data_IF_342392514925
#
_entry.id   IF_342392514925
#
_cell.length_a   1.000
_cell.length_b   1.000
_cell.length_c   1.000
_cell.angle_alpha   90.00
_cell.angle_beta   90.00
_cell.angle_gamma   90.00
#
_symmetry.space_group_name_H-M   'P 1'
#
loop_
_entity.id
_entity.type
_entity.pdbx_description
1 polymer ?
#
# COMPACT_ATOMS: atom_id res chain seq x y z
N UNK A 1 -2.71 -20.17 -13.49
CA UNK A 1 -1.07 -19.45 -14.08
C UNK A 1 -0.28 -19.81 -13.44
N UNK A 2 0.83 -19.96 -14.06
CA UNK A 2 2.14 -20.58 -13.47
C UNK A 2 2.63 -18.88 -13.37
N UNK A 3 2.47 -18.41 -11.73
CA UNK A 3 3.17 -16.87 -11.92
C UNK A 3 4.26 -16.89 -10.79
N UNK A 4 5.10 -17.97 -10.95
CA UNK A 4 6.43 -18.01 -10.68
C UNK A 4 7.39 -16.87 -11.59
N UNK A 5 6.47 -15.87 -11.58
CA UNK A 5 7.24 -14.13 -11.33
C UNK A 5 8.40 -14.02 -9.89
N UNK A 6 9.15 -14.64 -9.52
CA UNK A 6 9.62 -14.13 -8.37
C UNK A 6 10.93 -13.03 -9.76
N UNK A 7 10.10 -11.63 -8.51
CA UNK A 7 11.39 -10.40 -8.72
C UNK A 7 10.66 -9.81 -8.71
N UNK A 8 10.83 -9.11 -7.40
CA UNK A 8 9.94 -7.43 -7.01
C UNK A 8 11.08 -6.55 -7.69
N UNK A 9 9.95 -5.26 -8.60
CA UNK A 9 10.33 -4.52 -9.25
C UNK A 9 10.47 -2.68 -8.80
N UNK A 10 10.65 -2.97 -7.69
CA UNK A 10 10.96 -2.13 -6.72
C UNK A 10 10.22 -2.07 -5.12
N UNK A 11 11.05 -1.69 -4.38
CA UNK A 11 10.90 -1.54 -2.95
C UNK A 11 10.46 0.08 -2.50
N UNK A 12 9.16 -0.05 -2.06
CA UNK A 12 8.76 1.63 -1.58
C UNK A 12 9.01 1.57 0.07
N UNK A 13 9.49 2.63 0.46
CA UNK A 13 9.44 2.99 1.62
C UNK A 13 8.50 4.24 2.33
N UNK A 14 8.11 4.61 3.62
CA UNK A 14 7.46 5.65 3.78
C UNK A 14 8.76 6.67 4.83
N UNK A 15 8.48 7.64 3.52
CA UNK A 15 9.82 8.81 4.60
C UNK A 15 9.45 9.43 6.01
N UNK A 16 7.94 9.69 6.24
CA UNK A 16 7.36 10.73 6.80
C UNK A 16 5.89 10.51 6.63
N UNK A 17 5.09 11.39 7.06
CA UNK A 17 3.43 11.79 7.30
C UNK A 17 3.29 13.42 7.05
N UNK A 18 2.75 13.48 6.18
CA UNK A 18 2.10 15.18 5.99
C UNK A 18 1.01 15.12 6.72
N UNK A 19 0.55 16.29 6.86
CA UNK A 19 -1.21 16.36 7.60
C UNK A 19 -2.21 17.62 6.54
N UNK A 20 -3.51 17.35 5.90
CA UNK A 20 -4.14 18.01 5.39
C UNK A 20 -5.84 18.12 5.23
N UNK A 21 -6.42 18.89 4.64
CA UNK A 21 -7.91 18.87 4.41
C UNK A 21 -7.67 18.05 2.76
N UNK A 22 -9.08 17.78 2.55
CA UNK A 22 -9.93 17.53 1.18
C UNK A 22 -11.52 17.50 1.24
N UNK A 23 -11.90 18.57 0.65
CA UNK A 23 -13.03 18.22 0.11
C UNK A 23 -13.69 16.97 -0.97
N UNK A 24 -15.22 17.07 -0.21
CA UNK A 24 -16.03 15.50 -1.00
C UNK A 24 -15.46 15.53 -2.30
N UNK A 25 -15.43 16.72 -3.13
CA UNK A 25 -14.91 16.63 -4.65
C UNK A 25 -13.61 16.28 -4.74
N UNK A 26 -12.43 16.93 -4.00
CA UNK A 26 -11.33 16.41 -4.12
C UNK A 26 -11.07 15.07 -3.80
N UNK A 27 -11.50 13.92 -2.72
CA UNK A 27 -11.49 12.86 -2.03
C UNK A 27 -12.17 12.32 -3.39
N UNK A 28 -13.44 12.78 -4.33
CA UNK A 28 -14.01 11.72 -5.35
C UNK A 28 -13.24 11.55 -6.41
N UNK A 29 -12.63 12.72 -7.11
CA UNK A 29 -11.82 12.65 -7.74
C UNK A 29 -10.73 11.87 -7.67
N UNK A 30 -9.79 11.58 -6.40
CA UNK A 30 -8.40 10.57 -6.02
C UNK A 30 -8.94 9.48 -5.89
N UNK A 31 -10.37 8.96 -5.35
CA UNK A 31 -10.68 7.33 -4.69
C UNK A 31 -11.64 6.72 -6.09
N UNK A 32 -13.07 7.78 -6.15
CA UNK A 32 -14.04 7.06 -7.16
C UNK A 32 -13.96 7.84 -8.61
N UNK A 33 -13.73 8.62 -8.88
CA UNK A 33 -13.73 9.14 -9.94
C UNK A 33 -12.30 8.26 -11.00
N UNK A 34 -10.94 8.37 -10.15
CA UNK A 34 -9.96 7.30 -10.23
C UNK A 34 -10.37 5.94 -10.95
N UNK A 35 -11.22 5.16 -9.66
CA UNK A 35 -11.19 3.66 -9.97
C UNK A 35 -12.39 2.70 -11.08
N UNK A 36 -12.89 4.36 -10.66
CA UNK A 36 -14.23 3.64 -12.15
C UNK A 36 -13.81 4.66 -14.10
N UNK A 37 -12.46 5.01 -13.79
CA UNK A 37 -11.98 6.03 -14.75
C UNK A 37 -13.62 6.79 -15.12
N UNK A 38 -13.98 7.77 -14.40
CA UNK A 38 -15.26 8.54 -14.46
C UNK A 38 -14.93 9.29 -15.58
N UNK A 39 -15.38 9.55 -16.28
CA UNK A 39 -15.50 10.91 -17.83
C UNK A 39 -15.60 12.09 -17.11
N UNK A 40 -14.83 12.70 -15.93
CA UNK A 40 -15.37 14.02 -15.43
C UNK A 40 -15.77 15.21 -16.53
N UNK A 41 -14.82 15.26 -17.46
CA UNK A 41 -15.67 15.95 -18.46
C UNK A 41 -17.09 16.01 -19.34
N UNK A 42 -17.66 14.89 -19.35
CA UNK A 42 -18.88 14.89 -19.06
C UNK A 42 -19.77 15.06 -18.27
N UNK A 43 -19.88 14.95 -17.17
CA UNK A 43 -20.27 15.84 -15.71
C UNK A 43 -20.29 17.12 -16.02
N UNK A 44 -18.57 17.54 -16.08
CA UNK A 44 -18.86 19.32 -15.82
C UNK A 44 -20.37 19.66 -16.84
N UNK A 45 -19.87 19.18 -18.43
CA UNK A 45 -20.63 20.02 -19.12
C UNK A 45 -22.34 19.58 -18.75
N UNK A 46 -22.26 18.41 -18.21
CA UNK A 46 -24.07 18.41 -17.47
C UNK A 46 -24.24 19.23 -16.24
N UNK A 47 -23.21 19.85 -15.46
CA UNK A 47 -23.31 20.98 -14.53
C UNK A 47 -22.65 20.46 -13.07
N UNK A 48 -22.10 19.15 -12.95
CA UNK A 48 -21.73 18.69 -12.07
C UNK A 48 -19.89 19.00 -11.80
N UNK A 49 -20.03 20.61 -11.92
CA UNK A 49 -18.79 21.15 -11.36
C UNK A 49 -18.36 20.95 -9.60
N UNK A 50 -17.20 21.42 -9.43
CA UNK A 50 -16.81 21.76 -8.30
C UNK A 50 -17.95 22.37 -7.51
N UNK A 51 -18.56 23.50 -7.95
CA UNK A 51 -19.67 24.82 -7.10
C UNK A 51 -20.82 23.51 -6.92
N UNK A 52 -21.13 22.68 -7.91
CA UNK A 52 -22.06 21.46 -7.68
C UNK A 52 -21.99 21.01 -6.12
N UNK A 53 -20.72 20.33 -5.79
CA UNK A 53 -19.98 19.48 -5.17
C UNK A 53 -20.15 20.12 -3.44
N UNK A 54 -19.20 21.37 -3.64
CA UNK A 54 -19.03 22.45 -2.32
C UNK A 54 -21.04 22.70 -2.08
N UNK A 55 -21.97 22.92 -2.79
CA UNK A 55 -22.68 23.22 -2.22
C UNK A 55 -24.15 22.11 -2.01
N UNK A 56 -23.62 20.97 -2.14
CA UNK A 56 -24.54 19.59 -1.91
C UNK A 56 -23.94 18.51 -0.96
N UNK A 57 -22.60 18.70 -0.66
CA UNK A 57 -21.67 17.80 0.06
C UNK A 57 -20.23 18.61 0.69
N UNK A 58 -20.64 19.67 1.07
CA UNK A 58 -19.90 20.46 2.37
C UNK A 58 -18.51 19.77 3.10
N UNK A 59 -18.71 18.45 3.10
CA UNK A 59 -17.84 17.91 4.19
C UNK A 59 -16.10 18.42 3.64
N UNK A 60 -15.48 18.80 4.65
CA UNK A 60 -14.04 18.54 4.88
C UNK A 60 -13.77 16.94 5.24
N UNK A 61 -12.36 16.35 4.96
CA UNK A 61 -11.96 15.37 5.40
C UNK A 61 -10.53 15.56 5.63
N UNK A 62 -10.36 15.00 7.10
CA UNK A 62 -8.70 15.51 7.40
C UNK A 62 -7.83 14.30 7.36
N UNK A 63 -6.59 14.51 6.50
CA UNK A 63 -6.21 13.29 6.13
C UNK A 63 -4.72 13.19 6.72
N UNK A 64 -4.08 12.10 6.37
CA UNK A 64 -2.76 11.89 6.20
C UNK A 64 -1.82 11.42 4.96
N UNK A 65 -1.08 12.45 5.04
CA UNK A 65 -0.96 11.68 3.80
C UNK A 65 0.73 11.45 3.67
N UNK A 66 0.88 9.34 3.62
CA UNK A 66 2.88 9.46 4.08
C UNK A 66 3.04 9.66 2.36
N UNK A 67 4.26 9.74 2.68
CA UNK A 67 4.93 10.51 1.74
C UNK A 67 6.40 9.14 1.62
N UNK A 68 4.98 8.63 0.72
CA UNK A 68 6.19 7.24 -0.22
C UNK A 68 7.47 7.77 -1.12
N UNK A 69 8.33 7.15 -0.89
CA UNK A 69 9.60 6.71 -1.84
C UNK A 69 9.72 4.96 -2.46
N UNK A 70 10.08 5.44 -3.91
CA UNK A 70 10.27 3.82 -4.34
C UNK A 70 11.34 3.88 -4.88
N UNK A 71 12.04 2.62 -4.59
CA UNK A 71 13.44 2.43 -5.57
C UNK A 71 13.34 0.91 -6.45
N UNK A 72 13.31 0.97 -7.39
CA UNK A 72 13.19 0.20 -8.97
C UNK A 72 14.23 -0.52 -8.20
N UNK A 73 14.11 -2.05 -8.02
CA UNK A 73 15.10 -3.01 -8.39
C UNK A 73 15.46 -2.92 -10.01
N UNK A 74 17.51 -2.59 -10.25
CA UNK A 74 17.70 -1.83 -11.79
C UNK A 74 19.51 -2.94 -11.59
N UNK A 75 20.10 -2.69 -12.45
CA UNK A 75 21.40 -3.40 -12.93
C UNK A 75 22.23 -1.67 -12.58
N UNK A 76 21.87 -1.00 -12.79
CA UNK A 76 22.46 0.32 -12.62
C UNK A 76 23.54 0.87 -11.56
N UNK A 77 24.09 1.78 -11.73
CA UNK A 77 25.01 2.14 -10.37
C UNK A 77 24.24 2.66 -9.50
N UNK A 78 24.42 2.56 -8.02
CA UNK A 78 24.05 3.21 -6.85
C UNK A 78 24.48 4.90 -7.07
N UNK A 79 24.09 5.20 -8.22
CA UNK A 79 24.21 6.77 -8.56
C UNK A 79 23.26 7.55 -8.76
N UNK A 80 21.97 7.64 -7.91
CA UNK A 80 21.30 9.03 -8.28
C UNK A 80 20.12 9.11 -7.00
N UNK A 81 20.14 9.69 -6.37
CA UNK A 81 19.25 10.03 -4.96
C UNK A 81 18.27 11.04 -5.28
N UNK A 82 17.90 10.86 -6.77
CA UNK A 82 16.67 11.96 -7.55
C UNK A 82 15.60 11.57 -8.21
N UNK A 83 15.44 9.54 -7.93
CA UNK A 83 14.68 9.27 -8.55
C UNK A 83 13.38 8.90 -7.89
N UNK A 84 13.43 9.48 -6.67
CA UNK A 84 11.83 9.43 -6.28
C UNK A 84 10.65 9.93 -6.64
N UNK A 85 9.86 9.46 -7.27
CA UNK A 85 8.75 8.96 -7.87
C UNK A 85 7.89 9.39 -6.47
N UNK A 86 7.92 10.48 -6.48
CA UNK A 86 6.45 11.28 -5.45
C UNK A 86 5.62 10.11 -6.20
N UNK A 87 4.98 9.28 -5.36
CA UNK A 87 3.66 8.51 -5.74
C UNK A 87 3.05 9.76 -6.15
N UNK A 88 2.19 9.56 -7.38
CA UNK A 88 1.19 10.29 -7.78
C UNK A 88 -0.43 9.85 -7.05
N UNK A 89 -0.55 11.14 -5.87
CA UNK A 89 -2.09 11.67 -6.04
C UNK A 89 -2.66 10.50 -5.26
N UNK A 90 -2.41 8.90 -4.91
CA UNK A 90 -3.59 8.56 -3.77
C UNK A 90 -3.11 8.18 -2.48
N UNK A 91 -1.72 8.13 -2.35
CA UNK A 91 -1.53 7.88 -0.73
C UNK A 91 -1.88 8.56 0.24
N UNK A 92 -3.17 8.95 0.53
CA UNK A 92 -3.62 9.36 1.66
C UNK A 92 -4.46 8.18 2.51
N UNK A 93 -4.30 9.02 4.15
CA UNK A 93 -5.44 7.95 4.63
C UNK A 93 -6.59 8.96 5.44
N UNK A 94 -8.16 8.52 5.86
CA UNK A 94 -8.94 9.12 6.17
C UNK A 94 -7.81 8.43 8.14
N UNK A 95 -8.01 10.01 8.62
CA UNK A 95 -7.72 10.32 10.14
C UNK A 95 -9.09 9.73 11.21
N UNK A 96 -10.34 9.91 10.96
CA UNK A 96 -11.19 9.79 11.52
C UNK A 96 -12.02 8.17 11.13
N UNK A 97 -12.29 7.13 11.62
CA UNK A 97 -13.02 6.43 10.65
C UNK A 97 -14.12 6.40 10.44
N UNK A 98 -14.84 7.58 10.99
CA UNK A 98 -16.86 8.04 10.33
C UNK A 98 -16.46 8.21 9.39
N UNK A 99 -15.23 9.20 8.75
CA UNK A 99 -15.13 9.81 7.48
C UNK A 99 -15.45 8.86 6.49
N UNK A 100 -14.91 7.55 6.18
CA UNK A 100 -15.41 6.44 5.22
C UNK A 100 -16.03 6.09 5.71
N UNK A 101 -17.83 6.32 5.88
CA UNK A 101 -18.69 6.37 6.31
C UNK A 101 -19.50 7.33 5.47
N UNK A 102 -19.08 8.16 5.86
CA UNK A 102 -19.55 9.90 5.22
C UNK A 102 -19.58 9.95 3.58
N UNK A 103 -18.04 9.59 3.61
CA UNK A 103 -17.56 9.72 2.06
C UNK A 103 -18.17 8.54 1.13
N UNK A 104 -18.84 7.30 1.43
CA UNK A 104 -19.05 6.68 1.16
C UNK A 104 -20.87 6.96 0.51
N UNK A 105 -21.26 7.62 1.60
CA UNK A 105 -22.25 7.71 1.74
C UNK A 105 -22.73 9.22 0.70
N UNK A 106 -22.01 10.33 0.69
CA UNK A 106 -22.08 11.26 -0.32
C UNK A 106 -21.38 10.57 -1.84
N UNK A 107 -20.52 9.60 -1.91
CA UNK A 107 -20.79 9.50 -3.39
C UNK A 107 -21.84 8.73 -3.85
N UNK A 108 -22.22 7.31 -2.91
CA UNK A 108 -23.36 7.12 -3.65
C UNK A 108 -24.72 7.38 -3.60
N UNK A 109 -25.01 8.52 -2.94
CA UNK A 109 -25.81 10.17 -2.82
C UNK A 109 -25.74 10.42 -4.36
N UNK A 110 -24.56 11.11 -5.05
CA UNK A 110 -24.12 11.80 -5.86
C UNK A 110 -24.58 10.83 -7.12
N UNK A 111 -23.93 9.49 -7.03
CA UNK A 111 -23.88 8.20 -8.37
C UNK A 111 -25.77 8.07 -8.23
N UNK A 112 -26.58 8.32 -7.44
CA UNK A 112 -28.04 8.24 -7.52
C UNK A 112 -28.42 9.43 -8.30
N UNK A 113 -27.86 10.27 -7.97
CA UNK A 113 -28.38 11.69 -9.05
C UNK A 113 -28.07 11.36 -10.54
N UNK A 114 -26.70 11.47 -10.77
CA UNK A 114 -26.11 10.96 -11.96
C UNK A 114 -26.72 9.59 -12.41
N UNK A 115 -26.83 8.38 -12.02
CA UNK A 115 -27.66 7.98 -12.56
C UNK A 115 -29.40 8.10 -13.08
N UNK A 116 -29.96 8.82 -12.19
CA UNK A 116 -31.40 9.23 -12.42
C UNK A 116 -31.71 10.73 -13.50
N UNK A 117 -30.02 11.36 -13.88
CA UNK A 117 -30.41 12.28 -14.68
C UNK A 117 -30.52 11.72 -16.07
N UNK A 118 -31.78 11.82 -16.99
CA UNK A 118 -32.23 11.16 -18.24
C UNK A 118 -31.10 12.01 -19.39
N UNK A 119 -30.61 12.86 -19.37
CA UNK A 119 -29.60 13.40 -20.18
C UNK A 119 -27.91 12.35 -20.01
N UNK A 120 -27.84 11.94 -18.90
CA UNK A 120 -26.67 11.12 -18.89
C UNK A 120 -26.57 9.90 -19.51
N UNK A 121 -28.05 9.36 -19.13
CA UNK A 121 -28.64 7.98 -19.19
C UNK A 121 -29.13 8.12 -20.59
N UNK A 122 -29.08 9.36 -21.39
CA UNK A 122 -29.28 9.24 -22.99
C UNK A 122 -27.78 8.65 -23.41
N UNK A 123 -26.84 8.74 -22.47
CA UNK A 123 -25.94 8.34 -23.41
C UNK A 123 -24.53 7.68 -22.62
N UNK A 124 -25.62 6.46 -21.99
CA UNK A 124 -25.40 5.31 -21.43
C UNK A 124 -24.17 5.54 -20.22
N UNK A 125 -23.83 6.89 -19.85
CA UNK A 125 -23.36 7.50 -18.60
C UNK A 125 -24.08 6.97 -17.00
N UNK A 126 -23.10 6.07 -16.62
CA UNK A 126 -23.65 5.49 -15.31
C UNK A 126 -22.56 5.78 -14.51
N UNK A 127 -22.48 5.35 -13.13
CA UNK A 127 -21.96 5.71 -11.97
C UNK A 127 -22.02 4.12 -10.89
N UNK A 128 -21.19 3.33 -10.51
CA UNK A 128 -21.45 2.47 -9.74
C UNK A 128 -22.09 3.16 -8.35
N UNK A 129 -22.85 2.07 -7.30
CA UNK A 129 -23.02 2.19 -6.51
C UNK A 129 -21.99 0.98 -5.47
N UNK A 130 -21.84 1.32 -4.32
CA UNK A 130 -21.05 0.63 -3.28
C UNK A 130 -21.28 0.29 -2.17
N UNK A 131 -21.18 -1.22 -1.85
CA UNK A 131 -21.35 -1.65 -0.59
C UNK A 131 -20.11 -0.90 0.18
N UNK A 132 -20.15 -1.29 2.07
CA UNK A 132 -19.56 -1.05 2.77
C UNK A 132 -18.29 -1.89 2.32
N UNK A 133 -18.14 -3.13 1.56
CA UNK A 133 -17.08 -4.29 1.89
C UNK A 133 -16.37 -3.57 0.04
N UNK A 134 -17.11 -3.05 -0.82
CA UNK A 134 -16.72 -3.04 -1.98
C UNK A 134 -16.06 -1.43 -1.98
N UNK A 135 -16.33 -1.38 -1.36
CA UNK A 135 -15.07 0.75 -0.58
C UNK A 135 -14.27 0.44 -0.33
N UNK A 136 -14.61 -0.35 1.22
CA UNK A 136 -12.97 -0.84 1.33
C UNK A 136 -12.47 -1.62 1.23
N UNK A 137 -12.35 -2.75 0.25
CA UNK A 137 -11.75 -3.04 -0.81
C UNK A 137 -11.19 -2.44 -1.25
N UNK A 138 -11.19 -1.79 -2.77
CA UNK A 138 -11.60 -0.55 -3.33
C UNK A 138 -9.77 0.49 -2.80
N UNK A 139 -10.40 0.75 -1.83
CA UNK A 139 -9.23 1.50 -0.48
C UNK A 139 -8.40 0.67 0.17
N UNK A 140 -8.07 -0.46 0.28
CA UNK A 140 -6.92 -1.61 0.63
C UNK A 140 -6.50 -1.69 -0.48
N UNK A 141 -6.95 -1.76 -1.82
CA UNK A 141 -6.26 -2.34 -3.02
C UNK A 141 -4.97 -1.48 -3.16
N UNK A 142 -5.42 0.10 -2.80
CA UNK A 142 -4.25 1.11 -3.23
C UNK A 142 -3.78 1.57 -2.36
N UNK A 143 -3.72 0.75 -0.55
CA UNK A 143 -2.99 1.11 0.17
C UNK A 143 -1.70 0.30 0.21
N UNK A 144 -0.24 1.02 0.70
CA UNK A 144 0.68 -0.12 1.16
C UNK A 144 1.24 0.25 2.42
N UNK A 145 0.29 1.52 3.32
CA UNK A 145 0.91 1.53 4.72
C UNK A 145 -0.64 1.60 5.12
N UNK A 146 -1.00 1.55 6.68
CA UNK A 146 -2.08 1.42 7.50
C UNK A 146 -1.63 2.40 8.58
N UNK A 147 -3.15 2.87 9.31
CA UNK A 147 -3.13 3.73 10.13
C UNK A 147 -2.52 3.07 11.66
N UNK A 148 -2.09 3.36 12.36
CA UNK A 148 -1.53 2.55 13.96
C UNK A 148 -2.44 2.89 14.91
N UNK A 149 -3.05 2.14 15.76
CA UNK A 149 -3.21 0.65 15.77
C UNK A 149 -3.98 0.51 14.84
N UNK A 150 -3.51 -0.80 13.95
CA UNK A 150 -4.07 -0.97 13.09
C UNK A 150 -5.84 -2.44 13.17
N UNK A 151 -5.44 -2.99 14.18
CA UNK A 151 -6.74 -4.23 14.08
C UNK A 151 -7.82 -2.97 14.73
N UNK A 152 -7.50 -1.89 15.70
CA UNK A 152 -8.67 -1.14 16.41
C UNK A 152 -9.10 -0.33 15.37
N UNK A 153 -8.46 0.23 14.42
CA UNK A 153 -8.40 1.20 13.08
C UNK A 153 -9.50 0.57 12.16
N UNK A 154 -9.12 -0.46 11.87
CA UNK A 154 -9.73 -1.51 11.15
C UNK A 154 -10.94 -1.58 11.42
N UNK A 155 -11.09 -2.11 13.07
CA UNK A 155 -12.10 -2.60 13.16
C UNK A 155 -13.52 -1.23 13.67
N UNK A 156 -12.66 -0.10 13.90
CA UNK A 156 -14.07 0.70 13.79
C UNK A 156 -14.07 1.01 12.40
N UNK A 157 -13.77 0.87 11.49
CA UNK A 157 -14.00 1.21 9.86
C UNK A 157 -14.65 0.45 9.37
N UNK A 158 -14.58 -1.17 9.63
CA UNK A 158 -15.33 -2.08 9.44
C UNK A 158 -16.58 -2.09 9.79
N UNK A 159 -16.88 -1.45 11.01
CA UNK A 159 -18.01 -1.19 11.82
C UNK A 159 -18.86 -0.36 11.32
N UNK A 160 -17.99 0.52 11.04
CA UNK A 160 -18.96 1.78 10.17
C UNK A 160 -19.20 2.19 8.76
N UNK A 161 -18.69 1.59 8.00
CA UNK A 161 -19.10 0.54 6.86
C UNK A 161 -19.90 -0.29 6.76
N UNK A 162 -20.38 -1.36 7.89
CA UNK A 162 -21.21 -1.79 7.97
C UNK A 162 -20.56 -3.48 7.22
N UNK A 163 -19.70 -3.48 7.23
CA UNK A 163 -18.87 -4.34 6.27
C UNK A 163 -19.40 -5.89 6.90
N UNK A 164 -20.08 -6.86 6.00
CA UNK A 164 -20.33 -8.25 5.88
C UNK A 164 -19.11 -9.42 5.48
N UNK A 165 -18.31 -9.39 5.14
CA UNK A 165 -17.40 -9.76 4.47
C UNK A 165 -15.91 -9.37 4.46
N UNK A 166 -15.64 -8.96 5.58
CA UNK A 166 -14.48 -8.24 5.67
C UNK A 166 -14.03 -8.44 7.37
N UNK A 167 -12.92 -9.42 7.77
CA UNK A 167 -13.02 -9.10 9.48
C UNK A 167 -11.03 -8.96 9.54
N UNK A 168 -11.07 -8.39 10.72
CA UNK A 168 -9.79 -7.94 10.88
C UNK A 168 -9.21 -8.92 12.81
N UNK A 169 -7.56 -9.20 12.05
CA UNK A 169 -7.25 -9.87 13.61
C UNK A 169 -6.17 -9.64 13.05
N UNK A 170 -5.30 -9.16 14.53
CA UNK A 170 -4.17 -8.02 14.50
C UNK A 170 -3.92 -7.39 13.72
N UNK A 171 -2.95 -7.43 12.99
CA UNK A 171 -2.21 -6.71 11.83
C UNK A 171 -2.83 -6.79 10.71
N UNK A 172 -3.61 -8.10 10.81
CA UNK A 172 -4.16 -8.89 9.33
C UNK A 172 -5.64 -8.62 8.86
N UNK A 173 -6.21 -7.48 8.17
CA UNK A 173 -7.29 -8.06 7.26
C UNK A 173 -7.72 -8.68 6.15
N UNK A 174 -8.72 -9.21 6.15
CA UNK A 174 -8.89 -10.76 5.35
C UNK A 174 -10.80 -10.23 4.96
N UNK A 175 -10.45 -10.09 3.61
CA UNK A 175 -11.75 -10.58 2.39
C UNK A 175 -11.94 -11.25 2.12
N UNK A 176 -13.58 -11.93 2.22
CA UNK A 176 -14.25 -13.06 1.43
C UNK A 176 -14.85 -12.54 0.24
N UNK A 177 -14.24 -12.73 -0.90
CA UNK A 177 -14.74 -12.46 -2.54
C UNK A 177 -15.53 -13.07 -3.39
N UNK A 178 -16.04 -12.97 -4.55
CA UNK A 178 -16.85 -13.62 -5.44
C UNK A 178 -16.30 -13.64 -6.81
N UNK A 179 -15.84 -14.23 -7.30
CA UNK A 179 -14.95 -14.21 -9.02
C UNK A 179 -15.98 -15.36 -8.95
N UNK A 180 -15.69 -16.28 -10.23
CA UNK A 180 -16.58 -17.96 -10.85
C UNK A 180 -16.66 -18.51 -9.72
N UNK A 181 -16.10 -18.27 -8.64
CA UNK A 181 -15.76 -18.96 -6.88
C UNK A 181 -15.67 -17.90 -6.44
N UNK A 182 -16.18 -18.39 -4.78
CA UNK A 182 -15.68 -17.19 -4.02
C UNK A 182 -13.90 -17.60 -3.76
N UNK A 183 -13.22 -16.67 -3.27
CA UNK A 183 -11.71 -16.82 -2.67
C UNK A 183 -11.72 -15.58 -1.40
N UNK A 184 -10.76 -16.29 -0.71
CA UNK A 184 -10.19 -15.09 0.21
C UNK A 184 -8.62 -14.42 -0.20
N UNK A 185 -8.94 -13.03 0.23
CA UNK A 185 -7.60 -12.42 0.35
C UNK A 185 -7.80 -12.01 1.29
N UNK A 186 -6.42 -12.06 2.22
CA UNK A 186 -5.34 -11.30 2.98
C UNK A 186 -4.57 -10.36 2.99
N UNK A 187 -4.40 -9.71 3.58
CA UNK A 187 -3.66 -8.46 3.41
C UNK A 187 -2.92 -8.44 4.63
N UNK A 188 -1.92 -8.41 5.20
CA UNK A 188 -0.82 -8.56 6.78
C UNK A 188 -0.09 -7.44 6.90
N UNK A 189 -0.47 -6.43 7.49
CA UNK A 189 0.71 -5.63 7.54
C UNK A 189 2.02 -5.42 9.13
N UNK A 190 3.43 -5.51 8.59
CA UNK A 190 4.14 -5.26 9.29
C UNK A 190 4.16 -4.36 10.64
N UNK A 191 5.14 -4.37 11.83
CA UNK A 191 5.55 -3.46 12.45
C UNK A 191 5.42 -1.95 12.35
N UNK A 192 5.95 -2.08 11.22
CA UNK A 192 5.72 -0.44 10.61
C UNK A 192 4.86 0.03 10.04
N UNK A 193 3.92 -0.55 9.97
CA UNK A 193 2.65 -0.45 9.32
C UNK A 193 2.55 -0.54 7.83
N UNK A 194 3.07 -0.70 7.22
CA UNK A 194 3.67 -1.50 5.70
C UNK A 194 3.18 -2.84 5.60
N UNK A 195 2.20 -2.56 4.16
CA UNK A 195 1.95 -4.09 3.86
C UNK A 195 3.05 -4.95 3.62
N UNK A 196 2.99 -5.83 4.08
CA UNK A 196 4.01 -6.92 4.02
C UNK A 196 3.77 -8.61 3.13
N UNK A 197 2.25 -9.01 3.31
CA UNK A 197 2.22 -9.79 2.83
C UNK A 197 0.77 -9.83 1.67
N UNK A 198 0.74 -10.25 0.97
CA UNK A 198 -0.85 -10.30 0.26
C UNK A 198 -1.10 -11.28 -0.33
N UNK A 199 -2.38 -12.47 0.44
CA UNK A 199 -2.31 -14.19 0.37
C UNK A 199 -3.53 -14.06 -0.34
N UNK A 200 -3.78 -14.68 -1.46
CA UNK A 200 -5.10 -15.04 -2.05
C UNK A 200 -4.92 -16.70 -2.24
N UNK A 201 -6.42 -17.60 -1.24
CA UNK A 201 -6.93 -18.54 -1.40
C UNK A 201 -8.14 -18.85 -1.81
N UNK A 202 -8.47 -20.03 -2.15
CA UNK A 202 -9.86 -20.56 -2.37
C UNK A 202 -10.45 -20.59 -0.79
N UNK A 203 -12.30 -20.83 -1.21
CA UNK A 203 -12.68 -21.18 -0.33
C UNK A 203 -12.76 -22.40 0.39
N UNK A 204 -11.81 -23.81 -0.07
CA UNK A 204 -11.33 -24.53 0.76
C UNK A 204 -9.51 -24.23 1.91
N UNK A 205 -9.94 -22.57 2.02
CA UNK A 205 -7.89 -22.17 2.66
C UNK A 205 -6.82 -22.78 1.79
N UNK A 206 -6.94 -23.09 0.41
CA UNK A 206 -5.81 -23.58 -0.19
C UNK A 206 -4.80 -22.17 -1.10
N UNK A 207 -4.10 -22.03 -0.53
CA UNK A 207 -3.49 -21.21 -1.33
C UNK A 207 -3.34 -21.34 -3.17
N UNK A 208 -3.63 -19.92 -3.50
CA UNK A 208 -3.45 -19.81 -4.99
C UNK A 208 -2.42 -18.88 -5.13
N UNK A 209 -2.10 -17.90 -4.48
CA UNK A 209 -1.21 -17.00 -4.75
C UNK A 209 -0.49 -16.19 -3.58
N UNK A 210 0.98 -16.04 -3.82
CA UNK A 210 1.12 -15.13 -2.63
C UNK A 210 2.50 -14.11 -2.98
N UNK A 211 2.10 -12.97 -2.28
CA UNK A 211 3.18 -11.83 -2.56
C UNK A 211 3.67 -11.36 -0.97
N UNK A 212 4.84 -11.45 -0.84
CA UNK A 212 5.81 -11.11 0.47
C UNK A 212 6.94 -10.28 0.23
N UNK A 213 6.45 -9.11 1.48
CA UNK A 213 7.77 -8.31 1.18
C UNK A 213 9.08 -8.43 1.26
N UNK A 214 10.13 -8.54 0.84
CA UNK A 214 11.67 -8.53 1.29
C UNK A 214 12.13 -8.10 1.79
N UNK A 215 12.10 -8.12 3.60
CA UNK A 215 12.32 -7.48 3.88
C UNK A 215 14.50 -7.82 4.88
N UNK A 216 15.00 -6.98 4.07
CA UNK A 216 16.72 -6.74 3.65
C UNK A 216 17.19 -7.08 5.33
N UNK A 217 16.90 -7.07 6.37
CA UNK A 217 17.39 -7.49 7.55
C UNK A 217 17.95 -8.35 7.11
N UNK A 218 18.08 -9.29 7.15
CA UNK A 218 18.79 -10.78 7.18
C UNK A 218 19.92 -10.34 6.19
N UNK A 219 20.02 -9.94 5.01
CA UNK A 219 20.81 -9.38 3.63
C UNK A 219 21.57 -8.39 4.89
N UNK A 220 21.30 -7.68 5.63
CA UNK A 220 22.35 -6.60 6.44
C UNK A 220 23.10 -7.84 7.66
N UNK A 221 22.61 -8.57 7.90
CA UNK A 221 23.04 -9.11 9.14
C UNK A 221 24.18 -10.40 8.49
N UNK A 222 24.08 -10.47 7.11
CA UNK A 222 24.71 -11.21 6.58
C UNK A 222 25.92 -10.68 5.96
N UNK A 223 25.65 -9.47 5.36
CA UNK A 223 26.91 -8.56 5.16
C UNK A 223 27.96 -8.26 5.92
N UNK A 224 27.22 -8.22 7.49
CA UNK A 224 28.14 -7.65 8.51
C UNK A 224 28.80 -8.87 8.75
N UNK A 225 28.54 -9.73 8.73
CA UNK A 225 28.59 -11.43 9.70
C UNK A 225 30.17 -11.74 8.52
N UNK A 226 30.35 -11.34 7.09
CA UNK A 226 31.36 -11.51 5.84
C UNK A 226 32.20 -10.63 5.90
N UNK A 227 31.71 -9.22 6.42
CA UNK A 227 32.69 -8.64 6.54
C UNK A 227 33.49 -8.76 7.59
N UNK A 228 32.69 -8.91 9.23
CA UNK A 228 33.61 -9.10 10.19
C UNK A 228 34.55 -10.76 10.12
N UNK A 229 33.90 -11.59 9.37
CA UNK A 229 34.55 -13.23 8.82
C UNK A 229 35.99 -11.89 8.29
N UNK A 230 35.86 -11.56 7.53
CA UNK A 230 37.27 -10.98 6.65
C UNK A 230 37.94 -10.26 7.47
N UNK A 231 37.72 -9.36 8.19
CA UNK A 231 38.73 -8.58 9.42
C UNK A 231 39.34 -9.67 10.39
N UNK A 232 38.42 -10.64 10.96
CA UNK A 232 39.13 -11.80 11.75
C UNK A 232 40.23 -12.69 11.40
N UNK A 233 39.59 -12.65 9.91
CA UNK A 233 40.72 -13.60 9.13
C UNK A 233 42.21 -12.35 8.53
N UNK A 234 41.88 -11.95 8.40
CA UNK A 234 43.32 -10.54 7.99
C UNK A 234 44.22 -10.40 9.28
N UNK A 235 43.04 -10.30 10.31
CA UNK A 235 44.12 -9.94 11.71
C UNK A 235 44.47 -11.38 11.75
N UNK A 236 44.28 -12.69 12.06
CA UNK A 236 44.59 -13.79 11.95
C UNK A 236 45.46 -14.11 11.11
N UNK A 237 45.58 -14.46 9.92
CA UNK A 237 46.86 -14.38 9.01
C UNK A 237 47.67 -13.25 9.70
N UNK A 238 47.87 -12.01 9.66
CA UNK A 238 48.82 -11.29 10.06
C UNK A 238 49.17 -12.23 11.46
N UNK A 239 48.58 -12.24 12.23
CA UNK A 239 49.51 -12.54 13.20
C UNK A 239 50.25 -13.92 13.12
N UNK A 240 49.51 -14.54 11.99
CA UNK A 240 50.61 -16.23 11.93
C UNK A 240 51.75 -16.05 10.77
N UNK A 241 51.34 -14.92 10.17
CA UNK A 241 52.87 -14.28 9.29
C UNK A 241 54.26 -14.15 10.37
N UNK A 242 53.42 -12.81 11.22
CA UNK A 242 54.36 -12.22 12.20
C UNK A 242 54.99 -13.52 12.84
N UNK A 243 54.29 -14.41 13.70
CA UNK A 243 54.94 -15.61 14.02
C UNK A 243 55.89 -16.44 13.24
N UNK A 244 55.62 -16.86 12.33
CA UNK A 244 56.25 -17.74 11.41
C UNK A 244 57.82 -17.00 10.68
N UNK A 245 57.35 -15.75 10.53
CA UNK A 245 58.52 -14.75 10.09
C UNK A 245 59.77 -14.68 11.75
N UNK A 246 58.98 -14.51 12.66
CA UNK A 246 59.92 -14.69 14.23
C UNK A 246 60.56 -16.33 14.19
N UNK A 247 59.46 -17.27 14.38
CA UNK A 247 59.99 -18.49 13.90
C UNK A 247 61.70 -18.48 13.00
N UNK A 248 61.53 -18.24 11.49
CA UNK A 248 62.89 -18.31 10.63
C UNK A 248 63.64 -17.13 11.17
N UNK A 249 63.62 -16.55 11.59
CA UNK A 249 64.60 -15.22 11.84
C UNK A 249 65.53 -16.14 13.57
N UNK A 250 64.38 -16.95 14.22
CA UNK A 250 65.26 -17.51 15.09
C UNK A 250 66.08 -18.72 14.82
N UNK A 251 65.83 -19.69 13.53
CA UNK A 251 66.19 -20.43 13.20
C UNK A 251 67.60 -19.98 12.65
N UNK A 252 67.69 -19.34 11.46
CA UNK A 252 68.62 -18.60 11.23
C UNK A 252 70.16 -18.04 11.92
N UNK A 253 69.67 -18.23 13.14
CA UNK A 253 70.73 -17.39 14.24
C UNK A 253 71.40 -18.69 15.16
N UNK A 254 71.15 -19.44 14.47
CA UNK A 254 71.58 -20.82 15.52
C UNK A 254 72.37 -22.00 14.34
#
# INVERSE_FOLDING_TARGET
GESDTIGAKSKTTVLGVSHGSSSTYGIFLKLFFSWFEVNTSILRQYGYIQSYFDNHYSNEYNLWYPKLTSWPFGTEPFDNYSNSRIHDISSFLFREPLDFQSILYDYNDFAAVVNNDTALQAINFSMPILSGDDFLWHFILDRYVMVNPINNHLTEVINALECENVSVHENKITFMRFGEKAYIMEFTYNSQWSLDTVIVKNNDNNLIYKITSTNLKFVVYVIIGVSLGAILGLIGFSFYRKRRLNFLLKSNIS
#
